data_IF_772564616899
#
_entry.id   IF_772564616899
#
_cell.length_a   1.000
_cell.length_b   1.000
_cell.length_c   1.000
_cell.angle_alpha   90.00
_cell.angle_beta   90.00
_cell.angle_gamma   90.00
#
_symmetry.space_group_name_H-M   'P 1'
#
loop_
_entity.id
_entity.type
_entity.pdbx_description
1 polymer ?
#
# COMPACT_ATOMS: atom_id res chain seq x y z
N UNK A 1 -5.07 16.65 1.63
CA UNK A 1 -5.98 15.78 1.41
C UNK A 1 -6.06 14.83 2.69
N UNK A 2 -7.70 14.71 2.81
CA UNK A 2 -7.70 14.05 3.97
C UNK A 2 -8.19 12.31 3.81
N UNK A 3 -7.89 11.75 4.48
CA UNK A 3 -7.57 9.93 4.52
C UNK A 3 -9.18 9.66 4.40
N UNK A 4 -10.04 10.19 5.17
CA UNK A 4 -11.20 10.03 4.79
C UNK A 4 -12.45 9.94 4.12
N UNK A 5 -12.17 11.39 2.78
CA UNK A 5 -12.45 11.44 1.83
C UNK A 5 -12.26 10.47 0.51
N UNK A 6 -11.45 9.54 0.92
CA UNK A 6 -10.72 8.86 -0.12
C UNK A 6 -11.76 7.83 -0.57
N UNK A 7 -11.87 7.68 -1.97
CA UNK A 7 -13.36 6.77 -2.50
C UNK A 7 -12.77 5.97 -3.72
N UNK A 8 -13.11 5.34 -4.45
CA UNK A 8 -12.84 4.32 -5.46
C UNK A 8 -11.34 3.22 -4.78
N UNK A 9 -10.46 3.27 -6.13
CA UNK A 9 -9.53 2.54 -6.07
C UNK A 9 -8.34 3.32 -5.47
N UNK A 10 -7.84 2.52 -4.53
CA UNK A 10 -7.00 3.43 -3.82
C UNK A 10 -5.84 2.45 -3.62
N UNK A 11 -4.49 2.51 -4.78
CA UNK A 11 -3.46 1.96 -4.15
C UNK A 11 -2.41 2.16 -3.65
N UNK A 12 -2.21 1.23 -2.58
CA UNK A 12 -0.77 1.40 -1.79
C UNK A 12 0.19 0.89 -1.50
N UNK A 13 1.21 1.87 -2.36
CA UNK A 13 2.88 1.18 -2.86
C UNK A 13 3.63 1.78 -2.00
N UNK A 14 4.89 1.70 -1.89
CA UNK A 14 5.56 1.89 -1.39
C UNK A 14 6.91 2.42 -1.96
N UNK A 15 8.17 2.46 -1.27
CA UNK A 15 9.69 3.06 -1.47
C UNK A 15 10.23 1.77 -1.41
N UNK A 16 10.11 0.56 -1.47
CA UNK A 16 11.05 -1.24 -0.63
C UNK A 16 10.07 -1.54 -0.22
N UNK A 17 10.34 -2.94 0.30
CA UNK A 17 9.67 -3.89 0.87
C UNK A 17 10.17 -3.61 2.81
N UNK A 18 9.15 -3.74 3.14
CA UNK A 18 9.42 -3.65 4.93
C UNK A 18 8.84 -2.38 5.42
N UNK A 19 8.72 -1.61 4.37
CA UNK A 19 8.39 -0.08 5.12
C UNK A 19 6.97 0.32 5.45
N UNK A 20 6.62 -0.98 5.94
CA UNK A 20 5.37 -0.77 6.68
C UNK A 20 3.89 -0.41 5.79
N UNK A 21 3.68 -1.03 4.14
CA UNK A 21 2.60 -0.96 3.43
C UNK A 21 1.27 -1.52 4.50
N UNK A 22 1.26 -3.01 4.83
CA UNK A 22 0.12 -3.97 5.66
C UNK A 22 -0.22 -3.09 6.73
N UNK A 23 0.65 -2.49 7.81
CA UNK A 23 0.32 -1.54 8.74
C UNK A 23 -0.29 -0.39 8.18
N UNK A 24 0.12 0.57 6.90
CA UNK A 24 -0.47 1.94 6.77
C UNK A 24 -1.61 1.53 6.18
N UNK A 25 -2.07 0.41 5.33
CA UNK A 25 -3.21 0.01 4.45
C UNK A 25 -4.32 -0.53 5.72
N UNK A 26 -3.74 -1.14 7.08
CA UNK A 26 -4.79 -1.12 7.93
C UNK A 26 -5.23 0.04 8.67
N UNK A 27 -4.76 1.19 8.87
CA UNK A 27 -4.51 2.30 9.32
C UNK A 27 -5.70 2.81 8.50
N UNK A 28 -5.31 2.87 7.36
CA UNK A 28 -6.26 3.88 6.18
C UNK A 28 -7.55 3.06 6.15
N UNK A 29 -7.69 1.69 5.60
CA UNK A 29 -8.95 0.59 5.86
C UNK A 29 -9.98 1.24 7.38
N UNK A 30 -8.63 1.27 8.18
CA UNK A 30 -10.02 1.42 10.17
C UNK A 30 -9.92 3.00 9.70
N UNK A 31 -9.39 4.29 9.27
CA UNK A 31 -9.69 5.54 9.08
C UNK A 31 -11.24 5.49 8.38
N UNK A 32 -10.99 5.12 7.52
CA UNK A 32 -12.33 4.58 6.09
C UNK A 32 -13.58 4.36 6.66
N UNK A 33 -13.26 2.97 7.58
CA UNK A 33 -14.48 2.16 8.31
C UNK A 33 -15.31 3.49 9.23
N UNK A 34 -14.38 3.53 10.13
CA UNK A 34 -14.15 4.79 11.21
C UNK A 34 -15.23 5.90 10.62
N UNK A 35 -14.67 6.66 9.31
CA UNK A 35 -15.98 7.13 8.56
C UNK A 35 -17.18 6.88 8.06
N UNK A 36 -17.76 5.87 7.91
CA UNK A 36 -19.20 4.96 7.44
C UNK A 36 -18.87 4.60 6.41
N UNK A 37 -17.51 3.95 5.70
CA UNK A 37 -17.33 3.44 4.46
C UNK A 37 -17.39 1.98 4.92
N UNK A 38 -18.10 1.13 3.72
CA UNK A 38 -17.51 0.01 3.07
C UNK A 38 -16.23 -0.10 2.25
N UNK A 39 -15.67 -0.83 2.94
CA UNK A 39 -14.36 -0.89 2.76
C UNK A 39 -13.59 -2.30 2.43
N UNK A 40 -12.90 -2.65 1.26
CA UNK A 40 -12.75 -4.37 1.10
C UNK A 40 -11.01 -3.60 0.71
N UNK A 41 -10.01 -4.53 1.08
CA UNK A 41 -8.66 -5.08 0.99
C UNK A 41 -8.27 -5.72 0.20
N UNK A 42 -7.40 -5.85 -0.78
CA UNK A 42 -6.73 -6.42 -2.01
C UNK A 42 -5.52 -6.63 -1.78
N UNK A 43 -4.40 -7.72 -1.61
CA UNK A 43 -3.36 -8.10 -2.57
C UNK A 43 -3.21 -9.29 -3.43
N UNK A 44 -3.24 -8.48 -4.82
CA UNK A 44 -2.96 -9.11 -5.99
C UNK A 44 -2.04 -10.27 -5.87
N UNK A 45 -0.89 -10.08 -5.10
CA UNK A 45 0.04 -10.38 -5.44
C UNK A 45 1.19 -11.10 -3.54
N UNK A 46 1.16 -12.06 -2.71
CA UNK A 46 1.69 -12.20 -1.90
C UNK A 46 2.99 -13.13 -1.88
N UNK A 47 3.64 -13.13 -1.26
CA UNK A 47 5.08 -13.93 -1.46
C UNK A 47 5.57 -14.03 -0.08
N UNK A 48 6.56 -15.21 -0.35
CA UNK A 48 7.26 -15.25 1.15
C UNK A 48 6.58 -16.08 2.32
N UNK A 49 5.40 -16.41 2.73
CA UNK A 49 4.51 -17.26 3.67
C UNK A 49 4.42 -18.36 2.66
N UNK A 50 3.71 -19.61 3.68
CA UNK A 50 3.53 -21.02 3.42
C UNK A 50 2.28 -20.30 3.57
N UNK A 51 1.73 -21.82 3.00
CA UNK A 51 0.18 -21.58 2.50
C UNK A 51 -0.88 -21.51 3.47
N UNK A 52 -0.60 -22.23 4.90
CA UNK A 52 -1.29 -21.91 5.71
C UNK A 52 -1.29 -20.60 6.43
N UNK A 53 -0.24 -19.88 6.50
CA UNK A 53 0.29 -18.93 6.94
C UNK A 53 -0.40 -17.49 6.70
N UNK A 54 -1.22 -16.60 7.61
CA UNK A 54 -2.41 -15.07 7.41
C UNK A 54 -0.97 -14.43 6.16
N UNK A 55 -1.92 -13.88 5.28
CA UNK A 55 -1.12 -13.18 4.76
C UNK A 55 -1.02 -11.74 4.15
N UNK A 56 -0.42 -10.83 4.41
CA UNK A 56 -0.26 -9.21 4.73
C UNK A 56 -1.69 -8.87 4.84
N UNK A 57 -2.63 -9.01 3.76
CA UNK A 57 -3.51 -8.49 3.49
C UNK A 57 -4.78 -9.31 4.97
N UNK A 58 -5.01 -10.69 5.18
CA UNK A 58 -5.51 -10.56 6.96
C UNK A 58 -4.90 -9.88 7.36
N UNK A 59 -3.66 -9.89 7.99
CA UNK A 59 -3.26 -8.80 8.91
C UNK A 59 -3.93 -7.76 8.99
N UNK A 60 -3.74 -6.77 7.77
CA UNK A 60 -4.37 -5.20 7.37
C UNK A 60 -5.62 -5.58 8.05
N UNK A 61 -6.76 -6.68 7.24
CA UNK A 61 -8.00 -6.74 7.62
C UNK A 61 -8.24 -6.91 9.52
N UNK A 62 -7.76 -8.26 9.64
CA UNK A 62 -7.88 -8.12 11.37
C UNK A 62 -7.60 -7.00 12.13
N UNK A 63 -5.92 -6.05 11.77
CA UNK A 63 -6.01 -5.13 12.76
C UNK A 63 -6.76 -3.97 12.70
N UNK A 64 -7.77 -3.75 11.01
CA UNK A 64 -8.55 -2.37 10.62
C UNK A 64 -9.86 -3.59 10.95
N UNK A 65 -10.08 -4.46 11.60
CA UNK A 65 -11.65 -5.02 12.07
C UNK A 65 -12.30 -5.18 10.99
N UNK A 66 -11.94 -4.83 9.52
CA UNK A 66 -12.32 -5.47 8.40
C UNK A 66 -13.12 -6.73 8.17
N UNK A 67 -14.66 -7.41 7.75
CA UNK A 67 -14.59 -8.36 7.73
C UNK A 67 -14.09 -8.96 6.49
N UNK A 68 -13.88 -10.95 6.20
CA UNK A 68 -13.15 -11.11 6.20
C UNK A 68 -13.65 -11.51 4.40
N UNK A 69 -14.69 -11.29 4.53
CA UNK A 69 -15.00 -12.08 2.99
C UNK A 69 -14.49 -10.00 2.15
N UNK A 70 -14.16 -9.35 2.71
CA UNK A 70 -13.74 -8.20 1.85
C UNK A 70 -12.53 -7.97 2.08
N UNK A 71 -11.45 -9.00 2.07
CA UNK A 71 -10.10 -8.96 2.47
C UNK A 71 -9.63 -10.11 1.52
N UNK A 72 -9.10 -9.71 0.28
CA UNK A 72 -8.63 -10.78 -0.53
C UNK A 72 -7.31 -10.61 -1.02
N UNK A 73 -6.46 -12.36 -1.17
CA UNK A 73 -5.32 -11.95 -1.99
C UNK A 73 -5.40 -12.99 -3.18
N UNK A 74 -4.76 -12.54 -4.21
CA UNK A 74 -5.14 -13.28 -5.50
C UNK A 74 -4.36 -14.20 -5.74
N UNK A 75 -2.99 -13.98 -5.50
CA UNK A 75 -1.95 -15.16 -5.90
C UNK A 75 -1.07 -15.35 -4.48
N UNK A 76 -0.48 -16.20 -4.66
CA UNK A 76 0.58 -16.61 -3.29
C UNK A 76 1.53 -17.71 -3.40
N UNK A 77 2.98 -17.22 -4.08
CA UNK A 77 4.29 -16.75 -4.24
C UNK A 77 4.91 -17.66 -3.08
N UNK A 78 5.61 -18.71 -3.26
CA UNK A 78 6.45 -19.61 -2.01
C UNK A 78 7.60 -18.90 -1.23
N UNK A 79 7.80 -18.34 -2.27
CA UNK A 79 9.59 -17.96 -2.06
C UNK A 79 9.30 -16.36 -1.33
N UNK A 80 10.21 -15.27 -0.49
CA UNK A 80 10.46 -14.59 0.03
C UNK A 80 11.15 -13.51 -0.85
N UNK A 81 10.69 -13.38 -2.57
CA UNK A 81 10.97 -12.72 -3.57
C UNK A 81 10.23 -11.74 -4.03
N UNK A 82 10.80 -11.14 -5.37
CA UNK A 82 9.50 -10.35 -6.04
C UNK A 82 8.58 -11.21 -7.16
N UNK A 83 7.51 -10.94 -6.72
CA UNK A 83 6.11 -11.69 -7.46
C UNK A 83 6.81 -12.74 -8.90
N UNK A 84 7.39 -12.04 -9.49
CA UNK A 84 7.77 -12.68 -10.51
C UNK A 84 9.36 -13.11 -10.65
N UNK A 85 10.15 -13.26 -9.67
CA UNK A 85 11.10 -14.12 -9.49
C UNK A 85 10.15 -15.38 -8.56
N UNK A 86 9.77 -15.63 -7.42
CA UNK A 86 9.42 -16.44 -7.08
C UNK A 86 8.35 -17.25 -8.08
N UNK A 87 7.29 -16.88 -8.30
CA UNK A 87 6.81 -17.66 -9.58
C UNK A 87 7.83 -18.01 -10.74
N UNK A 88 8.27 -17.69 -11.38
CA UNK A 88 9.56 -18.30 -12.21
C UNK A 88 10.52 -19.52 -11.30
N UNK A 89 10.91 -19.13 -10.54
CA UNK A 89 11.88 -20.00 -9.83
C UNK A 89 10.52 -21.33 -9.12
N UNK A 90 9.26 -21.00 -8.80
CA UNK A 90 8.31 -22.33 -8.46
C UNK A 90 7.88 -23.18 -9.73
N UNK A 91 8.27 -22.44 -10.89
CA UNK A 91 7.60 -22.50 -12.20
C UNK A 91 5.48 -22.63 -12.38
N UNK A 92 5.44 -21.16 -11.91
CA UNK A 92 3.90 -21.54 -11.77
C UNK A 92 3.64 -20.17 -12.48
N UNK A 93 2.35 -20.23 -12.99
CA UNK A 93 1.96 -19.47 -14.02
C UNK A 93 0.74 -18.37 -12.76
N UNK A 94 1.12 -17.02 -12.70
CA UNK A 94 0.03 -16.00 -12.05
C UNK A 94 -0.40 -15.50 -12.59
N UNK A 95 -1.76 -14.15 -12.15
CA UNK A 95 -2.40 -13.89 -12.59
C UNK A 95 -1.45 -12.98 -13.58
N UNK A 96 -1.91 -12.45 -14.84
CA UNK A 96 -1.09 -10.55 -15.34
C UNK A 96 -2.04 -9.49 -14.81
N UNK A 97 -1.21 -8.44 -15.33
CA UNK A 97 -1.35 -7.21 -14.30
C UNK A 97 -3.25 -6.98 -15.13
N UNK A 98 -3.29 -7.36 -16.20
CA UNK A 98 -4.37 -7.37 -17.05
C UNK A 98 -5.83 -7.76 -15.91
N UNK A 99 -5.32 -9.27 -15.94
CA UNK A 99 -6.17 -9.99 -15.30
C UNK A 99 -6.36 -9.37 -13.75
N UNK A 100 -5.36 -8.72 -13.48
CA UNK A 100 -5.41 -8.54 -11.78
C UNK A 100 -6.74 -6.78 -12.32
N UNK A 101 -6.13 -6.10 -13.10
CA UNK A 101 -7.10 -4.69 -12.97
C UNK A 101 -8.94 -5.68 -13.08
N UNK A 102 -8.65 -6.05 -14.03
CA UNK A 102 -10.07 -6.74 -14.75
C UNK A 102 -10.86 -7.14 -13.06
N UNK A 103 -10.29 -7.90 -12.34
CA UNK A 103 -10.34 -9.09 -10.86
C UNK A 103 -10.83 -7.75 -9.94
N UNK A 104 -9.77 -6.85 -10.01
CA UNK A 104 -10.23 -5.75 -8.74
C UNK A 104 -11.02 -4.77 -9.44
N UNK A 105 -11.66 -4.66 -10.38
CA UNK A 105 -13.17 -3.96 -11.06
C UNK A 105 -14.00 -4.49 -10.49
N UNK A 106 -14.32 -5.57 -10.43
CA UNK A 106 -15.38 -6.56 -10.22
C UNK A 106 -15.13 -6.90 -8.26
N UNK A 107 -13.99 -6.97 -7.54
CA UNK A 107 -14.15 -7.10 -6.75
C UNK A 107 -14.22 -5.57 -5.76
N UNK A 108 -13.88 -4.75 -6.43
CA UNK A 108 -14.57 -3.46 -6.30
C UNK A 108 -15.79 -3.04 -6.14
N UNK A 109 -16.56 -3.41 -6.79
CA UNK A 109 -17.95 -2.92 -6.84
C UNK A 109 -19.04 -3.13 -6.27
N UNK A 110 -19.22 -1.88 -5.44
CA UNK A 110 -20.55 -2.12 -4.26
C UNK A 110 -19.52 -1.69 -3.39
N UNK A 111 -18.62 -1.50 -3.22
CA UNK A 111 -17.69 -1.09 -2.12
C UNK A 111 -17.32 0.72 -2.30
N UNK A 112 -17.50 1.47 -1.12
CA UNK A 112 -16.85 2.98 -1.20
C UNK A 112 -15.16 2.78 -1.67
N UNK A 113 -14.69 2.01 -0.94
CA UNK A 113 -13.26 2.29 -0.91
C UNK A 113 -12.58 0.93 -0.86
N UNK A 114 -11.73 0.49 -1.82
CA UNK A 114 -10.70 -0.58 -2.70
C UNK A 114 -9.52 -0.17 -2.28
N UNK A 115 -8.94 -1.09 -0.82
CA UNK A 115 -7.29 -0.84 -0.76
C UNK A 115 -6.21 -1.91 -1.63
N UNK A 116 -5.49 -1.09 -2.67
CA UNK A 116 -4.98 -2.88 -3.19
C UNK A 116 -3.57 -2.44 -2.90
N UNK A 117 -2.99 -3.03 -2.16
CA UNK A 117 -1.61 -3.40 -1.57
C UNK A 117 -0.53 -4.00 -2.65
N UNK A 118 0.37 -3.20 -3.17
CA UNK A 118 1.94 -4.00 -3.88
C UNK A 118 2.52 -4.75 -2.97
N UNK A 119 3.57 -5.08 -3.59
CA UNK A 119 4.47 -5.86 -3.32
C UNK A 119 5.76 -5.23 -3.48
N UNK A 120 6.93 -5.20 -2.52
CA UNK A 120 7.68 -4.43 -2.75
C UNK A 120 7.67 -3.05 -3.27
N UNK A 121 8.42 -2.64 -3.74
CA UNK A 121 8.79 -1.31 -4.30
C UNK A 121 7.36 -1.01 -5.47
N UNK A 122 8.14 0.46 -5.91
CA UNK A 122 6.69 0.74 -7.81
C UNK A 122 7.62 0.28 -8.47
N UNK A 123 8.69 -0.06 -8.71
CA UNK A 123 9.38 -0.52 -10.07
C UNK A 123 9.84 -2.13 -9.69
N UNK A 124 8.87 -3.13 -8.88
CA UNK A 124 8.74 -4.32 -8.58
C UNK A 124 7.91 -5.02 -9.95
N UNK A 125 8.65 -6.27 -10.68
CA UNK A 125 7.71 -6.74 -11.41
C UNK A 125 6.46 -8.02 -10.22
N UNK A 126 5.29 -7.87 -10.93
CA UNK A 126 4.17 -8.48 -10.19
C UNK A 126 3.85 -10.01 -10.94
N UNK A 127 4.04 -10.11 -11.89
CA UNK A 127 3.60 -10.82 -13.26
C UNK A 127 4.68 -11.64 -13.90
N UNK A 128 4.08 -12.43 -14.57
CA UNK A 128 5.24 -13.24 -15.44
C UNK A 128 5.57 -12.51 -16.32
N UNK A 129 5.11 -11.24 -16.68
CA UNK A 129 5.59 -10.49 -18.11
C UNK A 129 6.80 -9.46 -17.84
N UNK A 130 6.98 -9.27 -15.91
CA UNK A 130 7.37 -8.47 -15.40
C UNK A 130 6.67 -7.10 -15.21
N UNK A 131 5.42 -6.79 -15.27
CA UNK A 131 4.86 -5.64 -15.39
C UNK A 131 4.90 -5.45 -13.80
N UNK A 132 4.62 -4.13 -13.66
CA UNK A 132 4.47 -3.40 -12.28
C UNK A 132 3.02 -3.21 -11.38
N UNK A 133 3.09 -2.65 -10.28
CA UNK A 133 2.22 -1.19 -9.98
C UNK A 133 1.64 -0.50 -10.32
N UNK A 134 2.38 0.54 -11.72
CA UNK A 134 2.98 1.02 -12.65
C UNK A 134 1.95 0.99 -13.85
N UNK A 135 2.28 -0.61 -14.45
CA UNK A 135 1.16 -1.24 -15.47
C UNK A 135 -0.46 -1.22 -14.57
N UNK A 136 -0.66 -1.39 -13.56
CA UNK A 136 -1.52 -1.92 -13.12
C UNK A 136 -2.70 -0.94 -13.02
N UNK A 137 -2.22 1.05 -12.70
CA UNK A 137 -2.48 2.04 -12.48
C UNK A 137 -2.47 2.54 -14.41
N UNK A 138 -2.24 2.19 -15.00
CA UNK A 138 -1.81 2.26 -16.61
C UNK A 138 -3.52 1.40 -16.97
N UNK A 139 -3.76 0.20 -16.62
CA UNK A 139 -4.09 -0.66 -16.75
C UNK A 139 -6.11 -0.47 -16.01
N UNK A 140 -5.85 0.03 -14.88
CA UNK A 140 -7.00 0.51 -14.13
C UNK A 140 -7.95 2.50 -14.96
N UNK A 141 -6.84 2.92 -15.34
CA UNK A 141 -6.93 3.94 -15.75
C UNK A 141 -7.59 4.12 -17.23
N UNK A 142 -6.91 2.95 -18.23
CA UNK A 142 -7.50 2.48 -19.61
C UNK A 142 -8.80 2.22 -19.41
N UNK A 143 -9.09 1.44 -18.16
CA UNK A 143 -10.73 1.41 -18.23
C UNK A 143 -11.64 2.15 -17.55
N UNK A 144 -11.37 3.22 -17.21
CA UNK A 144 -12.06 4.78 -16.43
C UNK A 144 -11.75 4.44 -15.37
N UNK A 145 -11.11 4.37 -15.04
CA UNK A 145 -10.77 4.14 -13.02
C UNK A 145 -9.47 4.91 -12.95
N UNK A 146 -9.61 6.35 -12.63
CA UNK A 146 -7.80 6.72 -11.89
C UNK A 146 -8.12 6.15 -10.53
N UNK A 147 -6.64 5.61 -10.10
CA UNK A 147 -6.54 4.78 -8.57
C UNK A 147 -6.16 6.09 -7.95
N UNK A 148 -6.55 6.73 -6.63
CA UNK A 148 -5.66 7.43 -5.81
C UNK A 148 -4.36 6.57 -5.48
N UNK A 149 -3.63 7.19 -4.94
CA UNK A 149 -1.68 6.77 -4.87
C UNK A 149 -1.41 7.07 -3.29
N UNK A 150 -0.83 6.27 -2.79
CA UNK A 150 -0.16 6.06 -1.60
C UNK A 150 0.50 5.80 -1.48
N UNK A 151 1.95 6.46 -1.10
CA UNK A 151 3.49 6.21 -1.25
C UNK A 151 4.04 5.56 0.15
N UNK A 152 4.17 4.96 0.61
CA UNK A 152 4.43 4.31 2.04
C UNK A 152 5.97 4.54 1.94
N UNK A 153 7.18 5.41 2.87
CA UNK A 153 8.11 5.35 2.74
C UNK A 153 8.77 4.73 4.05
N UNK A 154 9.79 5.22 4.78
CA UNK A 154 11.09 4.93 5.50
C UNK A 154 11.16 6.31 6.63
N UNK A 155 11.19 6.14 7.64
CA UNK A 155 11.77 7.51 8.61
C UNK A 155 13.29 7.68 8.14
N UNK A 156 14.20 6.85 8.18
CA UNK A 156 15.85 6.72 8.04
C UNK A 156 16.24 6.84 7.36
N UNK A 157 17.62 7.25 7.17
CA UNK A 157 18.44 8.57 6.27
C UNK A 157 18.49 7.77 5.00
N UNK A 158 18.41 8.50 3.71
CA UNK A 158 18.26 8.33 2.48
C UNK A 158 16.66 8.18 2.04
N UNK A 159 15.80 8.15 3.04
CA UNK A 159 14.51 7.92 2.51
C UNK A 159 13.99 9.22 1.82
N UNK A 160 14.33 10.46 1.79
CA UNK A 160 14.02 11.59 1.00
C UNK A 160 14.51 11.16 -0.64
N UNK A 161 15.33 10.68 -1.02
CA UNK A 161 15.65 10.17 -2.20
C UNK A 161 15.31 9.47 -2.41
N UNK A 162 15.23 8.32 -1.87
CA UNK A 162 14.01 6.60 -2.22
C UNK A 162 12.43 7.31 -2.30
N UNK A 163 11.92 8.28 -1.29
CA UNK A 163 10.57 9.03 -1.93
C UNK A 163 10.64 9.51 -3.35
N UNK A 164 11.60 10.63 -3.09
CA UNK A 164 11.53 11.82 -4.69
C UNK A 164 11.83 10.81 -5.95
N UNK A 165 12.38 9.53 -6.09
CA UNK A 165 12.80 8.61 -6.93
C UNK A 165 11.01 8.01 -7.37
N UNK A 166 10.61 7.21 -6.42
CA UNK A 166 9.43 6.59 -6.13
C UNK A 166 8.18 7.35 -6.93
N UNK A 167 8.20 8.78 -6.28
CA UNK A 167 7.17 9.62 -6.95
C UNK A 167 7.43 10.29 -8.24
N UNK A 168 8.52 10.47 -8.27
CA UNK A 168 9.07 10.67 -9.76
C UNK A 168 8.48 9.22 -10.91
N UNK A 169 9.09 8.47 -10.71
CA UNK A 169 8.63 7.07 -11.20
C UNK A 169 7.08 7.31 -11.36
N UNK A 170 6.11 7.29 -10.90
CA UNK A 170 4.80 7.53 -10.46
C UNK A 170 4.01 8.66 -11.48
N UNK A 171 5.22 10.04 -11.32
CA UNK A 171 4.50 11.36 -12.41
C UNK A 171 5.20 10.69 -13.24
N UNK A 172 5.89 9.86 -14.17
CA UNK A 172 6.48 9.96 -15.56
C UNK A 172 5.72 8.96 -16.25
N UNK A 173 4.78 8.13 -15.68
CA UNK A 173 3.55 7.41 -16.41
C UNK A 173 2.44 8.05 -16.00
N UNK A 174 2.38 9.54 -15.71
CA UNK A 174 1.06 10.36 -16.10
C UNK A 174 0.09 9.95 -14.70
N UNK A 175 0.85 9.75 -13.83
CA UNK A 175 -0.08 9.18 -12.36
C UNK A 175 0.05 10.52 -11.32
N UNK A 176 -0.52 10.94 -10.42
CA UNK A 176 -0.56 11.59 -9.52
C UNK A 176 -0.30 10.91 -7.95
N UNK A 177 0.88 11.36 -7.34
CA UNK A 177 1.07 11.03 -5.95
C UNK A 177 -0.13 11.74 -5.11
N UNK A 178 -0.94 11.19 -4.36
CA UNK A 178 -2.27 11.43 -3.45
C UNK A 178 -1.84 12.41 -2.22
N UNK A 179 -0.81 11.14 -1.38
CA UNK A 179 -0.21 11.48 -0.52
C UNK A 179 1.33 10.45 -0.07
N UNK A 180 1.80 10.84 1.06
CA UNK A 180 2.55 10.21 1.65
C UNK A 180 2.59 9.75 2.58
N UNK A 181 3.08 8.62 3.23
CA UNK A 181 2.77 8.23 4.40
C UNK A 181 4.18 7.26 5.10
N UNK A 182 5.12 7.86 6.12
CA UNK A 182 6.21 7.03 6.83
C UNK A 182 5.36 5.86 7.72
N UNK A 183 5.56 4.72 7.08
CA UNK A 183 5.02 3.85 7.62
C UNK A 183 5.37 3.05 8.98
N UNK A 184 7.22 3.25 9.36
CA UNK A 184 7.25 3.40 10.76
C UNK A 184 8.26 4.28 11.31
N UNK A 185 7.41 5.23 12.33
CA UNK A 185 8.43 6.15 13.14
C UNK A 185 8.58 5.24 14.49
N UNK A 186 9.75 5.50 14.76
CA UNK A 186 10.04 5.49 16.25
C UNK A 186 10.03 6.41 17.53
N UNK A 187 10.01 5.82 18.77
CA UNK A 187 9.78 6.32 20.08
C UNK A 187 10.57 7.55 20.09
N UNK A 188 11.80 7.36 19.90
CA UNK A 188 12.91 7.93 19.71
C UNK A 188 13.59 8.38 18.34
N UNK A 189 13.04 9.17 17.75
CA UNK A 189 14.06 9.37 16.67
C UNK A 189 15.08 10.08 16.62
N UNK A 190 16.05 9.88 15.82
CA UNK A 190 17.49 10.21 15.75
C UNK A 190 17.48 11.69 15.02
N UNK A 191 18.61 12.37 14.62
CA UNK A 191 18.24 13.60 13.85
C UNK A 191 17.97 13.85 12.58
N UNK A 192 18.48 12.29 12.07
CA UNK A 192 18.13 12.14 10.58
C UNK A 192 16.48 12.25 9.86
N UNK A 193 15.99 11.34 10.89
CA UNK A 193 14.73 11.09 10.95
C UNK A 193 13.64 12.27 10.88
N UNK A 194 14.43 12.95 12.12
CA UNK A 194 13.22 14.43 12.85
C UNK A 194 13.35 15.03 11.18
N UNK A 195 14.84 15.37 10.94
CA UNK A 195 14.89 16.12 9.39
C UNK A 195 14.27 16.00 8.33
N UNK A 196 14.55 14.62 8.50
CA UNK A 196 13.00 13.98 7.46
C UNK A 196 11.50 14.20 7.57
N UNK A 197 11.23 14.28 8.14
CA UNK A 197 10.25 14.23 8.72
C UNK A 197 9.46 15.62 7.87
N UNK A 198 10.38 16.70 8.04
CA UNK A 198 10.56 18.43 7.61
C UNK A 198 10.82 18.66 6.22
N UNK A 199 11.40 17.77 5.82
CA UNK A 199 11.83 17.39 4.23
C UNK A 199 10.60 16.61 3.04
N UNK A 200 10.27 15.70 3.88
CA UNK A 200 9.74 14.44 2.94
C UNK A 200 8.74 15.17 1.75
N UNK A 201 8.03 16.00 2.16
CA UNK A 201 7.15 16.63 1.93
C UNK A 201 7.46 17.35 0.56
N UNK A 202 8.69 17.72 0.73
CA UNK A 202 9.20 18.62 -0.54
C UNK A 202 9.90 17.61 -1.62
N UNK A 203 11.03 16.98 -1.01
CA UNK A 203 11.04 15.52 -2.05
C UNK A 203 10.27 14.45 -2.73
N UNK A 204 9.12 14.73 -1.82
CA UNK A 204 7.78 13.79 -2.30
C UNK A 204 7.24 14.61 -3.42
N UNK A 205 7.18 15.98 -3.44
CA UNK A 205 5.87 17.14 -4.13
C UNK A 205 4.53 16.58 -4.05
N UNK A 206 4.56 16.07 -2.35
CA UNK A 206 2.70 15.73 -2.33
C UNK A 206 3.12 15.50 -0.72
N UNK A 207 1.80 15.41 -0.15
CA UNK A 207 1.32 15.92 1.35
C UNK A 207 1.74 14.68 2.28
N UNK A 208 2.32 14.64 3.17
CA UNK A 208 2.62 13.47 4.35
C UNK A 208 1.29 13.53 5.12
N UNK A 209 0.66 12.41 5.02
CA UNK A 209 -0.96 12.32 5.71
C UNK A 209 -0.76 11.34 6.92
N UNK A 210 0.15 10.82 7.14
CA UNK A 210 0.79 9.96 8.33
C UNK A 210 1.94 10.01 9.26
N UNK A 211 2.18 9.62 10.28
CA UNK A 211 3.29 8.70 10.67
C UNK A 211 2.90 7.88 11.54
N UNK A 212 3.08 6.82 11.41
CA UNK A 212 2.69 5.40 12.16
C UNK A 212 3.61 4.91 13.08
N UNK A 213 3.67 4.89 14.51
CA UNK A 213 4.46 4.68 15.38
C UNK A 213 4.77 3.06 14.79
N UNK A 214 5.98 2.87 15.19
CA UNK A 214 6.43 1.51 15.25
C UNK A 214 5.96 0.43 16.74
N UNK A 215 5.88 -0.61 15.51
CA UNK A 215 5.29 -1.80 16.57
C UNK A 215 4.18 -1.90 16.85
N UNK A 216 3.58 -1.39 16.30
CA UNK A 216 1.78 -1.37 16.30
C UNK A 216 1.05 -2.46 15.23
N UNK A 217 1.76 -3.04 14.45
CA UNK A 217 1.44 -4.10 13.67
C UNK A 217 0.70 -5.08 14.24
N UNK A 218 1.18 -5.02 15.45
CA UNK A 218 0.58 -6.58 16.06
C UNK A 218 -1.14 -6.39 17.02
N UNK A 219 -1.33 -5.05 17.42
CA UNK A 219 -2.14 -4.03 18.01
C UNK A 219 -3.57 -3.63 17.39
N UNK A 220 -4.25 -4.10 17.55
CA UNK A 220 -5.69 -3.34 16.49
C UNK A 220 -5.97 -1.83 17.23
N UNK A 221 -5.88 -2.47 18.66
CA UNK A 221 -6.26 -0.86 19.60
C UNK A 221 -5.41 0.15 18.71
N UNK A 222 -3.76 0.19 19.18
CA UNK A 222 -3.15 0.96 18.03
C UNK A 222 -3.50 1.14 16.92
N UNK A 223 -3.52 0.75 15.98
CA UNK A 223 -4.08 0.84 15.02
C UNK A 223 -5.23 1.23 14.48
N UNK A 224 -6.22 1.36 15.39
CA UNK A 224 -7.35 2.01 15.40
C UNK A 224 -7.66 3.69 16.12
N UNK A 225 -6.39 3.72 16.57
CA UNK A 225 -5.95 4.89 17.61
C UNK A 225 -5.20 5.76 16.61
N UNK A 226 -4.67 5.37 15.79
CA UNK A 226 -3.83 6.03 14.70
C UNK A 226 -4.70 6.30 13.93
N UNK A 227 -5.42 5.98 13.58
CA UNK A 227 -6.93 6.00 12.21
C UNK A 227 -7.14 7.17 12.86
N UNK A 228 -7.69 7.25 13.80
CA UNK A 228 -8.45 8.62 14.48
C UNK A 228 -7.03 9.95 13.78
N UNK A 229 -6.20 10.09 14.21
CA UNK A 229 -5.45 10.90 14.15
C UNK A 229 -4.54 11.15 12.46
N UNK A 230 -5.12 10.09 11.67
CA UNK A 230 -4.30 9.96 10.13
C UNK A 230 -4.99 11.81 9.70
N UNK A 231 -4.52 12.03 9.03
CA UNK A 231 -4.85 13.57 8.26
C UNK A 231 -4.60 14.69 9.52
N UNK A 232 -4.55 14.69 10.81
CA UNK A 232 -4.23 15.17 11.54
C UNK A 232 -2.93 16.03 11.43
N UNK A 233 -2.50 17.00 10.64
CA UNK A 233 -0.77 17.51 10.57
C UNK A 233 -0.83 17.91 11.89
N UNK A 234 0.03 17.48 12.61
CA UNK A 234 0.77 18.14 14.12
C UNK A 234 1.54 19.63 13.51
#
# INVERSE_FOLDING_TARGET
MNITDLNGIVIVTGTDTDVGKTVTTAVIASALKQSGKDVTIIKPYQTGLDHDEPGDVHDAGRLASIDADNVLEYVRCPEPLAPTTSAARAGMTIPSIEEVATRILVDSDGHDATLVEGAGGVLVGLDNDGSGVLDLMDALTRRGHEPHVIVVTRSVLGTLNHTGLTCNAIRDRGHQVDAIVIGSWPDRPDLAERCNLEEIEDAAGAPLVGVIPACIGKDPEAVQQTARNLGETQ
#
